data_IF_785206694612
#
_entry.id   IF_785206694612
#
_cell.length_a   1.000
_cell.length_b   1.000
_cell.length_c   1.000
_cell.angle_alpha   90.00
_cell.angle_beta   90.00
_cell.angle_gamma   90.00
#
_symmetry.space_group_name_H-M   'P 1'
#
loop_
_entity.id
_entity.type
_entity.pdbx_description
1 polymer ?
#
# COMPACT_ATOMS: atom_id res chain seq x y z
N UNK A 1 -5.87 -5.21 10.50
CA UNK A 1 -5.88 -6.66 11.16
C UNK A 1 -5.85 -6.62 12.79
N UNK A 2 -5.03 -6.77 13.11
CA UNK A 2 -4.99 -6.59 14.43
C UNK A 2 -5.97 -5.65 15.44
N UNK A 3 -5.72 -4.15 15.17
CA UNK A 3 -6.51 -3.43 15.71
C UNK A 3 -8.36 -4.14 15.91
N UNK A 4 -8.57 -4.37 14.35
CA UNK A 4 -9.52 -4.86 14.00
C UNK A 4 -10.21 -6.71 15.37
N UNK A 5 -9.50 -7.54 15.52
CA UNK A 5 -9.29 -8.32 16.09
C UNK A 5 -9.17 -8.11 17.69
N UNK A 6 -8.47 -7.05 18.07
CA UNK A 6 -8.52 -6.36 19.05
C UNK A 6 -10.16 -5.94 20.09
N UNK A 7 -10.65 -4.91 18.76
CA UNK A 7 -12.19 -4.74 19.10
C UNK A 7 -13.01 -5.75 19.31
N UNK A 8 -13.04 -6.45 18.42
CA UNK A 8 -13.95 -7.74 18.65
C UNK A 8 -13.75 -9.09 19.58
N UNK A 9 -12.58 -8.74 20.47
CA UNK A 9 -11.93 -9.34 21.71
C UNK A 9 -11.59 -10.58 20.88
N UNK A 10 -11.63 -10.88 19.86
CA UNK A 10 -10.70 -12.61 19.37
C UNK A 10 -9.47 -13.06 19.97
N UNK A 11 -9.35 -13.95 20.75
CA UNK A 11 -8.35 -14.45 21.26
C UNK A 11 -7.42 -15.12 20.26
N UNK A 12 -5.78 -14.86 20.41
CA UNK A 12 -4.93 -15.42 19.00
C UNK A 12 -5.16 -16.95 18.66
N UNK A 13 -5.97 -18.15 19.62
CA UNK A 13 -6.38 -19.33 19.69
C UNK A 13 -7.06 -19.58 18.59
N UNK A 14 -8.43 -18.78 18.57
CA UNK A 14 -9.40 -18.45 17.49
C UNK A 14 -8.60 -18.43 16.57
N UNK A 15 -8.62 -19.31 15.55
CA UNK A 15 -8.07 -19.37 14.05
C UNK A 15 -8.81 -19.02 13.30
N UNK A 16 -8.99 -17.60 13.22
CA UNK A 16 -9.72 -16.84 12.53
C UNK A 16 -9.32 -16.20 10.95
N UNK A 17 -10.05 -16.07 10.37
CA UNK A 17 -9.66 -15.79 8.51
C UNK A 17 -9.78 -14.19 9.31
N UNK A 18 -8.90 -13.26 7.96
CA UNK A 18 -9.12 -12.01 7.99
C UNK A 18 -10.05 -11.52 7.17
N UNK A 19 -11.15 -12.74 6.61
CA UNK A 19 -12.08 -12.64 5.61
C UNK A 19 -13.27 -12.18 7.05
N UNK A 20 -12.90 -13.35 8.01
CA UNK A 20 -14.14 -13.33 9.20
C UNK A 20 -14.40 -12.39 9.90
N UNK A 21 -12.80 -11.81 10.02
CA UNK A 21 -12.67 -10.58 10.70
C UNK A 21 -13.36 -9.29 10.79
N UNK A 22 -13.44 -8.97 9.11
CA UNK A 22 -13.84 -7.98 8.55
C UNK A 22 -15.07 -8.10 8.27
N UNK A 23 -15.95 -8.77 7.98
CA UNK A 23 -16.83 -9.34 7.82
C UNK A 23 -17.98 -8.56 9.41
N UNK A 24 -17.24 -9.24 10.14
CA UNK A 24 -17.60 -9.22 11.30
C UNK A 24 -17.54 -7.59 11.82
N UNK A 25 -16.87 -6.47 11.48
CA UNK A 25 -16.63 -5.40 11.55
C UNK A 25 -17.52 -4.77 10.39
N UNK A 26 -18.58 -5.43 9.37
CA UNK A 26 -18.81 -4.48 8.67
C UNK A 26 -18.23 -3.80 7.55
N UNK A 27 -16.65 -4.30 7.54
CA UNK A 27 -15.84 -3.90 6.58
C UNK A 27 -15.62 -4.13 5.03
N UNK A 28 -15.69 -4.12 3.92
CA UNK A 28 -15.26 -4.40 2.61
C UNK A 28 -13.52 -4.55 2.73
N UNK A 29 -13.11 -5.82 2.08
CA UNK A 29 -11.72 -5.38 1.57
C UNK A 29 -11.59 -4.52 0.80
N UNK A 30 -10.70 -3.80 0.71
CA UNK A 30 -10.00 -2.91 0.22
C UNK A 30 -8.97 -3.26 -0.55
N UNK A 31 -8.84 -4.41 -0.89
CA UNK A 31 -7.82 -5.45 -1.17
C UNK A 31 -6.77 -4.59 -2.35
N UNK A 32 -7.55 -3.75 -3.43
CA UNK A 32 -6.50 -3.28 -4.37
C UNK A 32 -6.19 -1.76 -3.27
N UNK A 33 -6.68 -1.38 -2.67
CA UNK A 33 -6.41 0.18 -1.85
C UNK A 33 -4.59 -0.72 -1.17
N UNK A 34 -5.35 -1.72 -0.27
CA UNK A 34 -3.88 -2.35 0.30
C UNK A 34 -3.00 -2.53 -0.40
N UNK A 35 -2.71 -3.23 -1.66
CA UNK A 35 -2.10 -3.66 -2.52
C UNK A 35 -1.25 -2.26 -3.29
N UNK A 36 -2.11 -1.24 -3.36
CA UNK A 36 -1.45 -0.18 -4.09
C UNK A 36 -0.49 0.69 -2.80
N UNK A 37 -1.13 0.73 -1.97
CA UNK A 37 -0.75 1.77 -0.36
C UNK A 37 0.91 0.28 -0.28
N UNK A 38 0.92 -0.87 0.06
CA UNK A 38 1.95 -1.85 -0.25
C UNK A 38 2.86 -1.66 -1.21
N UNK A 39 2.94 -1.51 -2.15
CA UNK A 39 3.33 -1.35 -3.23
C UNK A 39 4.18 0.16 -3.17
N UNK A 40 3.08 1.17 -3.31
CA UNK A 40 3.92 2.50 -3.38
C UNK A 40 4.88 2.46 -1.77
N UNK A 41 4.31 2.34 -0.37
CA UNK A 41 5.35 2.18 0.49
C UNK A 41 6.48 1.63 0.18
N UNK A 42 6.87 0.27 -0.59
CA UNK A 42 7.79 -0.81 -0.68
C UNK A 42 9.09 0.38 -2.08
N UNK A 43 7.59 1.10 -2.92
CA UNK A 43 8.56 1.36 -4.09
C UNK A 43 9.61 2.87 -3.23
N UNK A 44 9.01 3.32 -2.57
CA UNK A 44 9.73 4.49 -1.76
C UNK A 44 10.70 3.79 -0.43
N UNK A 45 10.65 3.05 -0.05
CA UNK A 45 11.88 2.75 1.15
C UNK A 45 12.61 1.72 0.38
N UNK A 46 12.59 1.18 -0.83
CA UNK A 46 14.00 0.53 -1.61
C UNK A 46 14.47 1.74 -2.54
N UNK A 47 13.67 2.70 -2.58
CA UNK A 47 14.47 3.93 -3.37
C UNK A 47 14.97 4.70 -2.24
N UNK A 48 15.26 5.12 -1.18
CA UNK A 48 15.73 5.94 -0.20
C UNK A 48 17.01 4.69 0.74
N UNK A 49 16.71 3.51 0.28
CA UNK A 49 17.75 2.77 0.68
C UNK A 49 19.13 2.05 -0.36
N UNK A 50 20.08 2.57 -0.53
CA UNK A 50 20.60 2.38 -1.16
C UNK A 50 21.86 0.65 -1.24
N UNK A 51 21.21 0.23 -0.02
CA UNK A 51 21.44 -1.47 -0.13
C UNK A 51 20.62 -2.39 -0.67
N UNK A 52 19.48 -2.10 -1.41
CA UNK A 52 18.56 -2.71 -2.77
C UNK A 52 18.56 -2.24 -3.99
N UNK A 53 20.21 -2.64 -4.38
CA UNK A 53 20.31 -1.94 -6.25
C UNK A 53 19.78 -3.45 -6.97
N UNK A 54 19.60 -4.80 -6.36
CA UNK A 54 18.91 -5.26 -7.16
C UNK A 54 17.34 -5.61 -7.46
N UNK A 55 16.97 -4.99 -5.97
CA UNK A 55 15.21 -5.04 -6.21
C UNK A 55 14.76 -3.57 -6.73
N UNK A 56 15.25 -2.83 -7.27
CA UNK A 56 15.02 -1.75 -8.45
C UNK A 56 14.76 -2.45 -9.58
N UNK A 57 15.24 -3.52 -10.27
CA UNK A 57 14.64 -4.26 -11.16
C UNK A 57 13.19 -5.12 -11.38
N UNK A 58 12.85 -5.51 -9.72
CA UNK A 58 11.14 -5.58 -9.14
C UNK A 58 10.68 -4.32 -9.34
N UNK A 59 11.24 -3.08 -9.29
CA UNK A 59 10.42 -2.04 -9.36
C UNK A 59 10.07 -1.53 -10.65
N UNK A 60 11.24 -2.01 -11.27
CA UNK A 60 10.92 -1.67 -12.89
C UNK A 60 9.95 -2.44 -13.56
N UNK A 61 9.56 -3.65 -13.02
CA UNK A 61 8.29 -4.21 -13.47
C UNK A 61 6.71 -3.71 -13.29
N UNK A 62 6.56 -3.08 -11.97
CA UNK A 62 5.67 -2.60 -11.50
C UNK A 62 5.47 -0.87 -11.67
N UNK A 63 6.36 -0.43 -12.52
CA UNK A 63 6.13 0.80 -12.49
C UNK A 63 4.90 1.45 -14.00
N UNK A 64 4.71 0.89 -14.58
CA UNK A 64 3.52 1.04 -15.39
C UNK A 64 2.43 1.25 -14.41
N UNK A 65 1.82 0.18 -13.67
CA UNK A 65 0.49 0.32 -12.47
C UNK A 65 0.84 1.47 -12.12
N UNK A 66 2.48 1.65 -11.51
CA UNK A 66 2.14 3.03 -10.27
C UNK A 66 1.81 4.27 -11.05
N UNK A 67 2.37 4.01 -12.60
CA UNK A 67 1.83 5.75 -13.21
C UNK A 67 0.48 5.27 -13.69
N UNK A 68 -0.44 4.68 -14.10
CA UNK A 68 -1.76 4.30 -13.93
C UNK A 68 -1.95 5.05 -13.03
N UNK A 69 -1.99 4.33 -11.83
CA UNK A 69 -2.88 4.36 -10.62
C UNK A 69 -2.95 5.38 -9.96
N UNK A 70 -1.62 6.53 -10.21
CA UNK A 70 -1.35 8.00 -9.51
C UNK A 70 -1.55 9.09 -10.63
N UNK A 71 -1.70 8.60 -11.77
CA UNK A 71 -1.52 9.88 -13.48
C UNK A 71 0.27 10.73 -13.41
N UNK A 72 1.34 9.86 -12.23
CA UNK A 72 2.15 10.66 -12.44
C UNK A 72 3.00 9.64 -13.72
N UNK A 73 4.16 10.78 -14.10
CA UNK A 73 5.16 10.42 -15.06
C UNK A 73 6.52 9.33 -13.89
N UNK A 74 7.04 8.82 -14.53
CA UNK A 74 8.40 7.99 -13.72
C UNK A 74 9.28 8.54 -13.14
N UNK A 75 9.11 10.23 -13.62
CA UNK A 75 10.18 10.99 -12.90
C UNK A 75 9.74 11.74 -11.66
N UNK A 76 7.97 12.18 -11.80
CA UNK A 76 7.55 12.55 -10.86
C UNK A 76 7.39 11.62 -9.96
N UNK A 77 7.06 10.08 -9.95
CA UNK A 77 6.93 9.29 -9.40
C UNK A 77 8.53 8.88 -8.13
N UNK A 78 8.98 9.31 -8.64
CA UNK A 78 10.70 8.93 -8.47
C UNK A 78 11.19 10.22 -7.47
N UNK A 79 10.81 11.16 -7.81
CA UNK A 79 11.19 12.70 -6.28
C UNK A 79 9.93 12.59 -5.73
N UNK A 80 8.65 12.40 -5.82
CA UNK A 80 8.28 11.99 -4.43
C UNK A 80 8.51 10.84 -4.12
N UNK A 81 9.26 9.66 -4.62
CA UNK A 81 9.35 8.66 -3.34
C UNK A 81 10.87 8.80 -2.63
N UNK A 82 11.51 10.13 -3.17
CA UNK A 82 12.44 10.62 -2.00
C UNK A 82 11.70 11.03 -0.68
N UNK A 83 10.55 11.49 -0.72
CA UNK A 83 10.05 12.15 0.62
C UNK A 83 9.13 11.27 1.06
N UNK A 84 9.29 10.50 2.53
CA UNK A 84 8.48 9.75 3.26
C UNK A 84 6.59 10.53 3.03
N UNK A 85 6.16 11.84 3.54
CA UNK A 85 5.80 12.24 3.36
C UNK A 85 4.88 12.61 1.70
N UNK A 86 5.26 13.07 0.80
CA UNK A 86 4.62 12.97 -0.50
C UNK A 86 4.34 11.47 -1.03
N UNK A 87 5.00 10.19 -0.32
CA UNK A 87 4.27 9.18 -0.24
C UNK A 87 2.88 9.11 0.83
N UNK A 88 2.93 9.40 1.50
CA UNK A 88 1.95 9.53 2.30
C UNK A 88 0.36 10.31 2.24
N UNK A 89 0.88 11.32 1.30
CA UNK A 89 -0.20 12.29 0.50
C UNK A 89 -0.69 11.37 -0.43
N UNK A 90 -0.07 10.54 -1.36
CA UNK A 90 -0.26 10.10 -2.51
C UNK A 90 -1.20 8.71 -2.08
N UNK A 91 -0.87 7.81 -0.84
CA UNK A 91 -1.53 7.07 0.02
C UNK A 91 -3.20 7.44 -0.15
N UNK A 92 -3.02 9.02 0.83
CA UNK A 92 -4.28 9.77 0.91
C UNK A 92 -5.06 9.75 -0.04
N UNK A 93 -4.47 9.79 -1.05
CA UNK A 93 -5.55 10.65 -2.57
C UNK A 93 -6.24 8.98 -2.96
N UNK A 94 -5.03 7.50 -2.51
CA UNK A 94 -5.56 6.66 -2.98
C UNK A 94 -7.22 6.45 -2.56
N UNK A 95 -7.66 7.14 -1.26
CA UNK A 95 -8.56 6.69 -0.44
C UNK A 95 -9.97 7.75 -1.11
N UNK A 96 -9.41 8.68 -1.73
CA UNK A 96 -10.71 9.80 -2.68
C UNK A 96 -11.67 9.08 -3.26
N UNK A 97 -10.83 8.18 -4.31
CA UNK A 97 -11.72 7.91 -5.40
C UNK A 97 -11.25 7.79 -6.92
N UNK A 98 -9.93 8.31 -6.72
CA UNK A 98 -9.37 9.17 -8.01
C UNK A 98 -8.77 8.20 -9.03
N UNK A 99 -9.13 6.76 -8.70
CA UNK A 99 -8.92 5.74 -9.45
C UNK A 99 -9.86 4.80 -10.47
N UNK A 100 -10.10 6.26 -11.46
CA UNK A 100 -10.66 5.63 -13.00
C UNK A 100 -9.46 5.23 -13.45
#
# INVERSE_FOLDING_TARGET
MWLYRRMLKIPWTRHMTNAEVLARMDKERELLYEVKRRKLHYFGHTLRNAKYKLLRVIITSWLKNLREWFGLTSTALFRAAASKVAIAMLIANLRRGDGS
#
